data_IF_812451168413
#
_entry.id   IF_812451168413
#
_cell.length_a   1.000
_cell.length_b   1.000
_cell.length_c   1.000
_cell.angle_alpha   90.00
_cell.angle_beta   90.00
_cell.angle_gamma   90.00
#
_symmetry.space_group_name_H-M   'P 1'
#
loop_
_entity.id
_entity.type
_entity.pdbx_description
1 polymer ?
#
# COMPACT_ATOMS: atom_id res chain seq x y z
N UNK A 1 -17.57 -11.79 -51.23
CA UNK A 1 -17.70 -12.32 -50.42
C UNK A 1 -16.45 -11.57 -49.49
N UNK A 2 -15.35 -11.30 -49.97
CA UNK A 2 -14.47 -10.66 -49.15
C UNK A 2 -15.06 -8.86 -48.55
N UNK A 3 -15.29 -8.41 -49.84
CA UNK A 3 -15.70 -6.88 -49.54
C UNK A 3 -16.90 -6.93 -48.58
N UNK A 4 -17.60 -7.62 -47.97
CA UNK A 4 -18.80 -7.97 -46.87
C UNK A 4 -18.22 -7.89 -45.51
N UNK A 5 -16.76 -8.81 -45.39
CA UNK A 5 -15.77 -9.28 -44.12
C UNK A 5 -15.53 -7.74 -43.96
N UNK A 6 -14.55 -7.28 -44.96
CA UNK A 6 -13.94 -5.70 -45.30
C UNK A 6 -15.14 -4.54 -44.38
N UNK A 7 -16.17 -4.14 -45.07
CA UNK A 7 -17.30 -4.03 -44.27
C UNK A 7 -17.90 -4.09 -42.77
N UNK A 8 -17.97 -5.38 -42.57
CA UNK A 8 -18.18 -5.62 -40.90
C UNK A 8 -16.91 -5.21 -40.12
N UNK A 9 -15.14 -5.34 -40.52
CA UNK A 9 -14.26 -5.28 -40.11
C UNK A 9 -14.25 -4.00 -39.37
N UNK A 10 -14.42 -2.49 -40.62
CA UNK A 10 -14.51 -1.41 -40.54
C UNK A 10 -15.63 -0.67 -39.70
N UNK A 11 -16.91 -1.50 -39.57
CA UNK A 11 -17.84 -1.16 -38.48
C UNK A 11 -17.53 -1.81 -36.88
N UNK A 12 -16.69 -2.16 -37.16
CA UNK A 12 -16.18 -3.09 -35.82
C UNK A 12 -15.22 -2.06 -35.02
N UNK A 13 -14.54 -1.65 -35.95
CA UNK A 13 -13.23 -0.75 -35.82
C UNK A 13 -13.85 0.99 -35.65
N UNK A 14 -14.56 1.18 -35.69
CA UNK A 14 -15.37 2.35 -35.88
C UNK A 14 -15.98 2.54 -33.71
N UNK A 15 -16.63 1.94 -33.58
CA UNK A 15 -16.97 1.25 -32.29
C UNK A 15 -16.19 1.54 -31.00
N UNK A 16 -14.78 1.30 -31.52
CA UNK A 16 -13.76 1.22 -30.13
C UNK A 16 -13.31 2.59 -29.53
N UNK A 17 -13.93 3.65 -30.28
CA UNK A 17 -13.19 4.62 -30.17
C UNK A 17 -14.08 6.18 -29.40
N UNK A 18 -15.14 5.70 -28.98
CA UNK A 18 -16.30 6.40 -28.84
C UNK A 18 -15.62 6.42 -26.73
N UNK A 19 -14.99 7.72 -26.44
CA UNK A 19 -14.39 7.68 -24.95
C UNK A 19 -15.25 8.67 -25.07
N UNK A 20 -16.40 7.96 -23.93
CA UNK A 20 -17.54 8.97 -23.06
C UNK A 20 -16.77 10.20 -22.48
N UNK A 21 -16.91 11.37 -22.75
CA UNK A 21 -16.38 12.67 -22.48
C UNK A 21 -16.85 13.06 -21.37
N UNK A 22 -17.60 12.29 -20.60
CA UNK A 22 -18.13 12.46 -19.02
C UNK A 22 -17.10 11.70 -18.23
N UNK A 23 -16.65 10.23 -18.33
CA UNK A 23 -15.85 9.23 -17.53
C UNK A 23 -14.13 10.49 -17.99
N UNK A 24 -14.10 10.87 -19.14
CA UNK A 24 -12.58 11.54 -19.20
C UNK A 24 -12.61 12.92 -17.90
N UNK A 25 -13.96 13.32 -17.88
CA UNK A 25 -13.84 14.70 -17.51
C UNK A 25 -13.83 14.52 -15.94
N UNK A 26 -14.29 13.18 -15.59
CA UNK A 26 -14.15 12.42 -14.10
C UNK A 26 -12.90 11.81 -13.48
N UNK A 27 -12.35 11.17 -14.93
CA UNK A 27 -10.59 10.84 -14.83
C UNK A 27 -9.94 12.22 -14.13
N UNK A 28 -10.17 13.00 -15.04
CA UNK A 28 -9.03 14.30 -14.53
C UNK A 28 -9.21 14.94 -13.35
N UNK A 29 -10.87 14.78 -13.64
CA UNK A 29 -11.17 15.54 -11.45
C UNK A 29 -10.44 14.92 -10.90
N UNK A 30 -10.41 13.81 -10.51
CA UNK A 30 -9.74 12.91 -9.88
C UNK A 30 -8.02 13.10 -9.53
N UNK A 31 -7.64 13.14 -11.17
CA UNK A 31 -6.22 12.85 -11.23
C UNK A 31 -5.66 14.98 -10.36
N UNK A 32 -6.43 15.97 -10.67
CA UNK A 32 -6.21 17.07 -10.11
C UNK A 32 -6.74 17.21 -8.72
N UNK A 33 -7.34 16.21 -8.24
CA UNK A 33 -7.46 16.43 -6.67
C UNK A 33 -6.39 15.10 -6.45
N UNK A 34 -5.65 14.38 -6.91
CA UNK A 34 -4.50 13.45 -6.57
C UNK A 34 -3.44 14.11 -6.21
N UNK A 35 -3.18 14.92 -7.33
CA UNK A 35 -1.97 15.88 -7.81
C UNK A 35 -1.96 16.89 -6.29
N UNK A 36 -2.67 17.42 -6.03
CA UNK A 36 -3.13 18.12 -4.89
C UNK A 36 -2.91 17.69 -3.39
N UNK A 37 -3.16 16.64 -3.43
CA UNK A 37 -3.36 15.45 -1.75
C UNK A 37 -1.96 14.82 -1.88
N UNK A 38 -1.26 14.34 -2.88
CA UNK A 38 -0.25 13.72 -2.79
C UNK A 38 0.81 14.41 -2.04
N UNK A 39 1.03 15.33 -1.90
CA UNK A 39 2.21 15.86 -1.02
C UNK A 39 2.18 15.79 0.40
N UNK A 40 0.90 15.60 0.58
CA UNK A 40 0.33 15.52 2.29
C UNK A 40 0.33 14.01 2.38
N UNK A 41 0.44 13.27 1.13
CA UNK A 41 0.37 11.34 2.12
C UNK A 41 1.86 11.45 2.14
N UNK A 42 1.81 10.15 3.78
CA UNK A 42 2.97 9.81 4.48
C UNK A 42 2.56 7.75 3.92
N UNK A 43 3.58 7.62 3.45
CA UNK A 43 3.81 6.03 4.59
C UNK A 43 4.38 6.00 6.04
N UNK A 44 3.47 4.83 6.40
CA UNK A 44 3.78 4.44 7.57
C UNK A 44 4.53 3.06 7.64
N UNK A 45 5.85 3.16 8.29
CA UNK A 45 6.40 1.86 8.34
C UNK A 45 5.89 2.00 10.05
N UNK A 46 5.84 0.80 10.88
CA UNK A 46 5.50 0.93 11.93
C UNK A 46 5.98 -1.02 12.58
N UNK A 47 6.71 -1.26 13.31
CA UNK A 47 7.88 -2.28 14.06
C UNK A 47 7.39 -2.72 15.40
N UNK A 48 6.82 -3.56 15.66
CA UNK A 48 7.07 -4.41 17.06
C UNK A 48 8.09 -5.53 17.31
N UNK A 49 8.72 -4.77 18.39
CA UNK A 49 10.22 -5.77 18.76
C UNK A 49 9.70 -6.81 19.90
N UNK A 50 8.94 -8.09 18.80
CA UNK A 50 8.76 -9.23 19.65
C UNK A 50 9.59 -9.52 20.20
N UNK A 51 10.12 -9.31 21.51
CA UNK A 51 11.25 -9.86 22.50
C UNK A 51 11.17 -11.25 22.45
N UNK A 52 11.67 -11.76 21.94
CA UNK A 52 11.87 -13.81 22.06
C UNK A 52 11.80 -14.16 23.62
N UNK A 53 10.71 -13.94 24.27
CA UNK A 53 10.35 -13.96 25.52
C UNK A 53 11.64 -16.27 25.86
N UNK A 54 12.09 -15.81 26.46
CA UNK A 54 12.23 -16.81 27.05
C UNK A 54 12.11 -18.77 26.67
N UNK A 55 12.73 -18.82 25.18
CA UNK A 55 12.27 -19.78 24.60
C UNK A 55 12.58 -20.90 25.55
N UNK A 56 11.47 -21.85 26.28
CA UNK A 56 11.74 -22.95 26.95
C UNK A 56 12.34 -24.05 26.34
N UNK A 57 13.54 -24.05 26.49
CA UNK A 57 14.37 -24.94 26.26
C UNK A 57 14.39 -27.00 26.14
N UNK A 58 12.91 -26.58 27.20
CA UNK A 58 12.16 -28.42 27.13
C UNK A 58 11.63 -28.82 26.06
N UNK A 59 11.41 -28.01 24.79
CA UNK A 59 10.62 -28.37 23.63
C UNK A 59 11.71 -29.19 22.50
N UNK A 60 11.79 -30.28 22.73
CA UNK A 60 12.68 -30.71 21.63
C UNK A 60 12.71 -30.54 20.46
N UNK A 61 12.12 -30.27 19.79
CA UNK A 61 12.07 -29.41 18.36
C UNK A 61 13.00 -27.97 18.38
N UNK A 62 13.40 -27.22 19.56
CA UNK A 62 13.91 -26.54 19.01
C UNK A 62 15.35 -26.73 18.85
N UNK A 63 15.80 -27.79 19.36
CA UNK A 63 17.02 -28.51 18.71
C UNK A 63 17.71 -28.84 17.51
N UNK A 64 16.48 -28.83 16.94
CA UNK A 64 16.80 -28.62 15.51
C UNK A 64 16.72 -27.24 14.72
N UNK A 65 16.58 -26.34 15.19
CA UNK A 65 16.37 -25.15 14.71
C UNK A 65 17.91 -24.47 14.69
N UNK A 66 18.22 -23.70 13.44
CA UNK A 66 19.68 -23.20 13.89
C UNK A 66 19.63 -21.78 14.79
N UNK A 67 20.36 -21.68 15.29
CA UNK A 67 20.69 -20.45 16.17
C UNK A 67 20.58 -19.30 15.75
N UNK A 68 20.38 -19.00 14.33
CA UNK A 68 20.06 -17.70 14.08
C UNK A 68 18.34 -17.45 14.22
N UNK A 69 17.71 -18.09 14.01
CA UNK A 69 16.31 -18.49 13.80
C UNK A 69 15.82 -17.54 15.07
N UNK A 70 16.50 -17.50 16.26
CA UNK A 70 16.38 -17.55 17.73
C UNK A 70 16.84 -15.68 17.82
N UNK A 71 18.26 -15.68 16.80
CA UNK A 71 18.64 -14.16 17.10
C UNK A 71 17.94 -13.30 16.54
N UNK A 72 17.27 -13.06 15.33
CA UNK A 72 16.43 -12.56 14.69
C UNK A 72 14.74 -12.34 15.16
N UNK A 73 15.15 -11.57 16.19
CA UNK A 73 13.54 -11.29 16.83
C UNK A 73 12.80 -11.39 16.04
N UNK A 74 11.59 -12.14 16.19
CA UNK A 74 10.54 -11.66 15.12
C UNK A 74 9.98 -10.58 15.27
N UNK A 75 10.31 -9.73 14.04
CA UNK A 75 10.00 -8.09 14.28
C UNK A 75 8.16 -8.30 13.50
N UNK A 76 7.36 -8.09 13.78
CA UNK A 76 6.02 -8.09 13.34
C UNK A 76 5.74 -6.66 13.09
N UNK A 77 6.04 -6.29 11.19
CA UNK A 77 6.09 -5.12 10.82
C UNK A 77 4.54 -5.01 9.92
N UNK A 78 4.20 -3.89 10.03
CA UNK A 78 2.54 -3.40 9.97
C UNK A 78 3.05 -1.83 9.23
N UNK A 79 2.35 -2.17 7.32
CA UNK A 79 2.68 -0.69 6.37
C UNK A 79 1.25 -0.15 6.59
N UNK A 80 0.97 1.04 6.12
CA UNK A 80 0.09 1.83 6.67
C UNK A 80 0.36 3.25 5.61
N UNK A 81 -0.66 3.77 5.39
CA UNK A 81 -0.57 5.19 5.18
C UNK A 81 -1.16 6.49 6.04
N UNK A 82 -0.64 7.50 5.72
CA UNK A 82 -1.37 8.58 6.83
C UNK A 82 -1.40 9.77 5.75
N UNK A 83 -1.98 11.04 6.37
CA UNK A 83 -1.87 12.01 5.55
C UNK A 83 -1.79 13.29 6.89
N UNK A 84 -0.65 13.76 6.51
CA UNK A 84 -0.38 15.38 7.23
C UNK A 84 -1.59 15.81 7.16
N UNK A 85 -2.05 16.51 8.45
CA UNK A 85 -3.12 17.44 8.71
C UNK A 85 -2.64 18.70 8.94
N UNK A 86 -1.32 18.58 10.12
CA UNK A 86 -0.84 19.97 10.61
C UNK A 86 0.65 19.79 9.75
N UNK A 87 1.78 20.56 9.08
CA UNK A 87 2.64 20.38 8.49
C UNK A 87 3.45 21.24 9.52
N UNK A 88 2.87 22.01 10.16
CA UNK A 88 3.78 23.32 11.28
C UNK A 88 3.99 22.17 12.26
N UNK A 89 3.15 21.60 12.98
CA UNK A 89 3.07 20.78 14.39
C UNK A 89 3.37 19.34 14.04
N UNK A 90 3.30 18.89 13.19
CA UNK A 90 4.07 17.49 12.36
C UNK A 90 2.81 16.74 12.76
N UNK A 91 1.18 17.15 12.82
CA UNK A 91 0.42 15.82 13.06
C UNK A 91 0.03 15.17 11.26
N UNK A 92 -0.07 13.74 12.01
CA UNK A 92 -0.53 12.78 10.76
C UNK A 92 -1.38 12.06 11.73
N UNK A 93 -2.58 11.84 10.47
CA UNK A 93 -4.14 11.27 10.53
C UNK A 93 -3.34 9.95 10.06
N UNK A 94 -3.72 8.71 10.51
CA UNK A 94 -3.83 7.58 10.34
C UNK A 94 -4.82 6.42 11.17
N UNK A 95 -4.84 4.91 10.96
CA UNK A 95 -6.21 4.51 11.39
C UNK A 95 -4.55 3.65 12.89
N UNK A 96 -5.96 3.54 13.51
CA UNK A 96 -5.02 3.17 14.84
C UNK A 96 -4.86 1.93 14.56
N UNK A 97 -4.97 0.69 14.09
CA UNK A 97 -4.47 -0.73 13.59
C UNK A 97 -2.76 -0.42 13.53
N UNK A 98 -2.66 0.33 12.70
CA UNK A 98 -1.10 0.48 11.89
C UNK A 98 -0.09 1.13 12.96
N UNK A 99 -0.52 2.09 13.89
CA UNK A 99 0.28 2.33 14.94
C UNK A 99 0.08 1.15 16.53
N UNK A 100 -1.18 1.07 16.79
CA UNK A 100 -1.30 0.15 18.07
C UNK A 100 -0.45 -0.61 18.51
N UNK A 101 0.35 -0.95 19.68
CA UNK A 101 1.04 -1.75 20.14
C UNK A 101 2.48 -1.57 19.29
N UNK A 102 2.88 -0.85 18.87
CA UNK A 102 3.99 -0.53 17.82
C UNK A 102 5.31 -0.04 18.85
N UNK A 103 6.15 -0.66 18.64
CA UNK A 103 7.29 0.29 19.96
C UNK A 103 8.51 1.00 18.70
N UNK A 104 8.25 1.24 17.29
CA UNK A 104 8.87 2.10 16.57
C UNK A 104 7.90 2.34 15.34
N UNK A 105 7.51 3.66 15.15
CA UNK A 105 7.18 4.28 14.05
C UNK A 105 7.92 4.70 13.35
N UNK A 106 7.70 5.06 11.88
CA UNK A 106 8.93 5.49 10.83
C UNK A 106 7.55 5.79 10.01
N UNK A 107 8.05 7.04 9.42
CA UNK A 107 7.47 8.05 8.29
C UNK A 107 8.03 8.29 7.58
N UNK A 108 7.73 8.10 6.04
CA UNK A 108 8.42 8.53 5.00
C UNK A 108 7.14 9.42 4.06
N UNK A 109 7.74 9.97 3.50
CA UNK A 109 7.00 11.54 2.58
C UNK A 109 7.71 10.80 1.62
N UNK A 110 6.45 10.91 0.47
CA UNK A 110 6.58 10.13 -0.83
C UNK A 110 6.81 11.34 -1.86
#
# INVERSE_FOLDING_TARGET
>A
MLQRYLIVFTVFLSISWTQNPIVKQFSNAFADVAEKVNPAVVTILAVKEVQAEKYNRNNPFEQFLPEEYFRRGFQNRALGSGVIVDGENGYILTNNHVVEGMDEITVKLI
#
